data_IF_194436550434
#
_entry.id   IF_194436550434
#
_cell.length_a   1.000
_cell.length_b   1.000
_cell.length_c   1.000
_cell.angle_alpha   90.00
_cell.angle_beta   90.00
_cell.angle_gamma   90.00
#
_symmetry.space_group_name_H-M   'P 1'
#
loop_
_entity.id
_entity.type
_entity.pdbx_description
1 polymer ?
#
# COMPACT_ATOMS: atom_id res chain seq x y z
N UNK A 1 27.69 -19.50 -1.65
CA UNK A 1 26.41 -19.80 -2.56
C UNK A 1 25.38 -18.72 -3.52
N UNK A 2 25.42 -18.51 -4.68
CA UNK A 2 24.60 -17.53 -5.49
C UNK A 2 23.52 -17.17 -4.87
N UNK A 3 23.10 -15.74 -5.08
CA UNK A 3 22.24 -15.24 -4.13
C UNK A 3 20.46 -15.87 -5.24
N UNK A 4 19.68 -16.18 -4.84
CA UNK A 4 18.63 -16.40 -5.93
C UNK A 4 17.32 -15.78 -6.12
N UNK A 5 16.83 -15.34 -6.94
CA UNK A 5 16.02 -14.61 -7.46
C UNK A 5 14.64 -15.70 -8.44
N UNK A 6 13.42 -15.04 -7.96
CA UNK A 6 12.61 -15.15 -8.70
C UNK A 6 11.57 -14.10 -9.47
N UNK A 7 11.13 -14.36 -10.49
CA UNK A 7 10.20 -12.96 -11.33
C UNK A 7 8.92 -13.71 -11.65
N UNK A 8 8.09 -13.52 -10.94
CA UNK A 8 7.00 -14.14 -10.76
C UNK A 8 6.01 -13.07 -11.67
N UNK A 9 5.45 -13.41 -13.06
CA UNK A 9 4.78 -12.28 -13.90
C UNK A 9 3.56 -12.90 -14.10
N UNK A 10 2.92 -11.71 -14.35
CA UNK A 10 1.00 -12.12 -14.83
C UNK A 10 1.36 -11.93 -16.52
N UNK A 11 1.28 -12.63 -17.28
CA UNK A 11 1.38 -12.38 -18.72
C UNK A 11 0.06 -11.38 -19.84
N UNK A 12 -0.71 -11.17 -19.09
CA UNK A 12 -2.19 -10.03 -18.94
C UNK A 12 -2.23 -9.17 -18.83
N UNK A 13 -0.87 -8.91 -17.90
CA UNK A 13 -0.86 -7.47 -17.53
C UNK A 13 -0.68 -6.02 -18.42
N UNK A 14 -1.37 -5.20 -18.20
CA UNK A 14 -1.01 -3.93 -19.21
C UNK A 14 -0.75 -4.49 -20.84
N UNK A 15 0.03 -3.71 -21.59
CA UNK A 15 0.03 -3.98 -22.88
C UNK A 15 0.69 -5.11 -23.34
N UNK A 16 1.00 -6.07 -22.33
CA UNK A 16 0.89 -7.63 -22.61
C UNK A 16 2.41 -8.13 -23.45
N UNK A 17 3.63 -6.46 -23.47
CA UNK A 17 4.67 -6.81 -23.63
C UNK A 17 5.90 -7.62 -22.69
N UNK A 18 5.41 -7.47 -21.15
CA UNK A 18 6.69 -8.14 -20.59
C UNK A 18 7.33 -9.11 -20.87
N UNK A 19 6.69 -10.19 -21.57
CA UNK A 19 6.76 -11.80 -22.02
C UNK A 19 7.78 -11.10 -23.32
N UNK A 20 8.27 -10.44 -23.69
CA UNK A 20 9.42 -9.96 -24.85
C UNK A 20 10.26 -9.56 -24.54
N UNK A 21 10.33 -9.09 -23.25
CA UNK A 21 11.62 -8.19 -22.29
C UNK A 21 12.07 -8.98 -21.30
N UNK A 22 11.64 -10.47 -21.14
CA UNK A 22 11.79 -10.90 -19.74
C UNK A 22 13.81 -11.66 -20.04
N UNK A 23 13.55 -12.12 -21.41
CA UNK A 23 15.31 -12.51 -21.47
C UNK A 23 16.42 -11.04 -20.63
N UNK A 24 16.11 -9.93 -21.43
CA UNK A 24 16.73 -8.78 -20.90
C UNK A 24 16.41 -8.43 -19.33
N UNK A 25 15.39 -8.95 -18.99
CA UNK A 25 14.85 -8.26 -17.15
C UNK A 25 15.56 -9.36 -17.11
N UNK A 26 15.90 -10.59 -17.03
CA UNK A 26 16.31 -11.87 -16.22
C UNK A 26 17.94 -11.61 -16.49
N UNK A 27 18.35 -11.21 -17.73
CA UNK A 27 19.84 -10.66 -17.43
C UNK A 27 19.99 -10.06 -16.80
N UNK A 28 19.72 -8.77 -16.34
CA UNK A 28 20.07 -7.58 -15.28
C UNK A 28 20.22 -8.06 -14.22
N UNK A 29 18.96 -9.30 -13.59
CA UNK A 29 19.47 -10.23 -12.01
C UNK A 29 20.65 -11.01 -12.02
N UNK A 30 20.79 -11.63 -13.27
CA UNK A 30 22.15 -12.47 -13.59
C UNK A 30 23.13 -11.46 -13.39
N UNK A 31 23.27 -10.61 -14.45
CA UNK A 31 24.80 -9.62 -13.53
C UNK A 31 24.91 -8.92 -12.49
N UNK A 32 23.64 -8.54 -11.58
CA UNK A 32 23.77 -8.47 -10.37
C UNK A 32 24.33 -9.96 -9.65
N UNK A 33 24.12 -11.01 -10.01
CA UNK A 33 24.52 -12.09 -9.16
C UNK A 33 23.66 -12.64 -8.55
N UNK A 34 22.32 -12.89 -8.92
CA UNK A 34 21.30 -13.46 -8.57
C UNK A 34 21.47 -14.99 -9.88
N UNK A 35 21.09 -15.93 -9.57
CA UNK A 35 20.34 -17.32 -10.37
C UNK A 35 19.20 -16.76 -10.20
N UNK A 36 18.62 -16.45 -11.43
CA UNK A 36 17.40 -16.29 -11.87
C UNK A 36 16.32 -16.76 -12.43
N UNK A 37 15.14 -17.13 -11.80
CA UNK A 37 14.23 -18.46 -12.49
C UNK A 37 12.90 -17.19 -12.93
N UNK A 38 12.48 -17.56 -13.94
CA UNK A 38 10.71 -17.53 -13.95
C UNK A 38 9.92 -17.75 -13.65
N UNK A 39 8.59 -17.34 -13.14
CA UNK A 39 6.87 -17.95 -12.89
C UNK A 39 5.85 -16.93 -13.68
N UNK A 40 5.78 -18.10 -14.89
CA UNK A 40 4.34 -17.47 -15.60
C UNK A 40 2.83 -17.52 -14.54
N UNK A 41 2.24 -16.85 -14.19
CA UNK A 41 0.90 -16.44 -13.25
C UNK A 41 -0.38 -17.35 -14.33
N UNK A 42 -1.08 -17.90 -13.86
CA UNK A 42 -2.07 -18.70 -14.63
C UNK A 42 -3.49 -18.09 -13.99
N UNK A 43 -4.34 -18.65 -14.60
CA UNK A 43 -5.94 -18.39 -14.35
C UNK A 43 -5.94 -18.78 -13.24
N UNK A 44 -5.62 -19.06 -12.20
CA UNK A 44 -5.86 -20.23 -11.04
C UNK A 44 -5.92 -18.71 -9.84
N UNK A 45 -6.84 -18.84 -8.98
CA UNK A 45 -6.78 -17.64 -8.30
C UNK A 45 -5.82 -17.48 -7.14
N UNK A 46 -5.00 -16.75 -6.90
CA UNK A 46 -3.85 -16.70 -6.24
C UNK A 46 -2.47 -16.78 -6.36
N UNK A 47 -2.45 -16.80 -7.80
CA UNK A 47 -1.26 -17.57 -8.09
C UNK A 47 -0.30 -16.94 -8.08
N UNK A 48 -0.17 -15.64 -8.04
CA UNK A 48 1.24 -15.10 -7.78
C UNK A 48 1.61 -15.00 -6.15
N UNK A 49 0.43 -14.78 -5.42
CA UNK A 49 0.36 -15.22 -4.11
C UNK A 49 1.22 -16.43 -3.85
N UNK A 50 0.72 -17.71 -4.06
CA UNK A 50 1.30 -19.02 -3.50
C UNK A 50 2.49 -19.13 -3.99
N UNK A 51 3.35 -18.69 -5.34
CA UNK A 51 4.14 -18.91 -5.81
C UNK A 51 5.16 -17.92 -5.31
N UNK A 52 4.29 -16.62 -4.59
CA UNK A 52 5.31 -16.02 -3.65
C UNK A 52 5.83 -16.36 -2.26
N UNK A 53 4.56 -16.81 -1.59
CA UNK A 53 4.76 -18.18 -0.45
C UNK A 53 5.64 -19.06 -0.50
N UNK A 54 5.41 -20.02 -1.77
CA UNK A 54 6.53 -20.93 -2.20
C UNK A 54 8.18 -20.26 -2.31
N UNK A 55 8.56 -19.59 -2.61
CA UNK A 55 9.28 -19.02 -2.76
C UNK A 55 10.17 -18.36 -1.72
N UNK A 56 9.47 -17.66 -0.62
CA UNK A 56 9.72 -17.04 0.73
C UNK A 56 9.71 -18.80 1.58
N UNK A 57 9.18 -19.84 1.24
CA UNK A 57 9.37 -20.66 1.93
C UNK A 57 10.94 -21.67 1.70
N UNK A 58 11.29 -21.66 0.47
CA UNK A 58 12.69 -22.16 -0.41
C UNK A 58 13.71 -21.10 0.00
N UNK A 59 13.31 -20.21 1.02
CA UNK A 59 14.43 -19.01 0.91
C UNK A 59 15.22 -18.43 -0.24
N UNK A 60 14.15 -17.89 -0.87
CA UNK A 60 15.15 -17.00 -1.86
C UNK A 60 15.56 -15.71 -1.17
N UNK A 61 15.84 -15.30 -2.10
CA UNK A 61 17.06 -13.63 -1.87
C UNK A 61 16.05 -12.79 -2.24
N UNK A 62 15.70 -12.85 -3.45
CA UNK A 62 14.50 -11.93 -3.89
C UNK A 62 13.83 -12.50 -4.84
N UNK A 63 12.44 -11.87 -4.11
CA UNK A 63 11.01 -11.97 -5.90
C UNK A 63 10.84 -10.79 -6.12
N UNK A 64 10.70 -10.54 -7.57
CA UNK A 64 11.06 -9.75 -8.65
C UNK A 64 9.12 -9.81 -8.89
N UNK A 65 8.15 -8.98 -8.63
CA UNK A 65 6.72 -8.91 -8.90
C UNK A 65 6.67 -8.28 -10.58
N UNK A 66 6.11 -8.64 -11.45
CA UNK A 66 6.11 -8.22 -12.78
C UNK A 66 4.56 -8.38 -13.28
N UNK A 67 3.98 -6.68 -12.63
CA UNK A 67 2.38 -6.95 -13.27
C UNK A 67 2.01 -5.67 -12.78
N UNK A 68 0.66 -5.21 -13.05
CA UNK A 68 -0.47 -4.42 -11.98
C UNK A 68 -0.19 -4.52 -10.60
N UNK A 69 -0.92 -3.42 -9.87
CA UNK A 69 -1.08 -3.37 -8.40
C UNK A 69 -1.52 -4.47 -7.73
N UNK A 70 -2.85 -5.56 -8.84
CA UNK A 70 -3.01 -6.77 -8.30
C UNK A 70 -1.76 -7.90 -8.15
N UNK A 71 -1.18 -7.45 -8.99
CA UNK A 71 -0.08 -9.04 -9.19
C UNK A 71 0.80 -8.43 -7.82
N UNK A 72 1.18 -7.03 -7.79
CA UNK A 72 2.11 -7.07 -6.82
C UNK A 72 1.56 -7.07 -5.40
N UNK A 73 0.40 -6.89 -5.18
CA UNK A 73 -0.21 -7.19 -3.98
C UNK A 73 -0.67 -8.47 -3.83
N UNK A 74 -0.57 -9.31 -4.35
CA UNK A 74 -0.62 -11.08 -4.46
C UNK A 74 0.55 -11.65 -3.93
N UNK A 75 2.05 -10.91 -4.78
CA UNK A 75 3.36 -11.18 -4.42
C UNK A 75 3.05 -10.73 -2.76
N UNK A 76 3.09 -9.46 -2.46
CA UNK A 76 2.92 -8.94 -1.13
C UNK A 76 2.15 -9.86 0.10
N UNK A 77 1.24 -10.55 -0.65
CA UNK A 77 0.57 -11.81 0.43
C UNK A 77 1.10 -13.17 1.01
N UNK A 78 1.45 -13.37 -0.38
CA UNK A 78 2.31 -14.37 -0.24
C UNK A 78 3.78 -14.28 0.26
N UNK A 79 4.62 -12.99 0.55
CA UNK A 79 5.46 -12.86 1.27
C UNK A 79 4.97 -12.78 2.73
N UNK A 80 4.22 -11.53 3.23
CA UNK A 80 4.39 -10.83 4.26
C UNK A 80 3.65 -11.55 5.53
N UNK A 81 3.19 -13.20 5.37
CA UNK A 81 2.96 -13.85 6.85
C UNK A 81 4.42 -14.35 7.61
N UNK A 82 5.33 -14.33 6.67
CA UNK A 82 6.69 -14.95 7.35
C UNK A 82 7.42 -14.15 7.79
N UNK A 83 8.38 -14.42 8.65
CA UNK A 83 9.29 -13.93 9.55
C UNK A 83 10.41 -13.50 8.70
N UNK A 84 10.95 -14.63 7.91
CA UNK A 84 12.01 -13.80 6.76
C UNK A 84 11.64 -13.74 5.54
N UNK A 85 11.72 -12.81 5.35
CA UNK A 85 11.18 -12.57 3.68
C UNK A 85 12.12 -11.57 2.40
N UNK A 86 11.92 -12.66 1.38
CA UNK A 86 13.23 -12.26 0.39
C UNK A 86 12.53 -10.57 0.19
N UNK A 87 13.99 -9.94 -0.27
CA UNK A 87 13.82 -8.82 -1.15
C UNK A 87 12.52 -8.99 -2.03
N UNK A 88 12.10 -7.26 -2.46
CA UNK A 88 10.81 -7.53 -3.69
C UNK A 88 11.42 -6.48 -4.56
N UNK A 89 11.10 -6.86 -5.38
CA UNK A 89 11.79 -5.67 -6.95
C UNK A 89 10.23 -5.89 -7.45
N UNK A 90 9.69 -4.25 -8.47
CA UNK A 90 8.75 -4.52 -8.91
C UNK A 90 9.35 -4.31 -10.28
N UNK A 91 8.82 -4.80 -11.44
CA UNK A 91 8.21 -4.57 -12.73
C UNK A 91 6.75 -3.81 -12.85
N UNK A 92 6.77 -2.63 -13.14
CA UNK A 92 5.66 -2.15 -13.05
C UNK A 92 4.84 -2.59 -14.61
N UNK A 93 4.06 -3.35 -15.25
CA UNK A 93 3.48 -3.47 -16.15
C UNK A 93 2.57 -3.46 -16.06
N UNK A 94 1.42 -2.90 -15.41
CA UNK A 94 0.00 -2.73 -15.36
C UNK A 94 -0.20 -1.54 -16.10
N UNK A 95 -1.18 -1.05 -15.65
CA UNK A 95 -1.99 0.41 -16.56
C UNK A 95 -1.63 1.74 -15.66
N UNK A 96 -2.00 1.00 -13.77
CA UNK A 96 -2.01 2.25 -12.73
C UNK A 96 -0.41 2.70 -12.12
N UNK A 97 -0.31 1.26 -11.84
CA UNK A 97 0.34 1.01 -10.85
C UNK A 97 1.06 2.17 -9.92
N UNK A 98 0.19 2.48 -9.11
CA UNK A 98 -0.02 3.67 -7.97
C UNK A 98 1.08 3.30 -7.09
N UNK A 99 1.67 2.08 -6.70
CA UNK A 99 2.69 1.62 -5.94
C UNK A 99 3.67 1.78 -6.20
N UNK A 100 4.38 1.82 -7.65
CA UNK A 100 5.73 1.83 -8.17
C UNK A 100 5.77 3.39 -8.63
N UNK A 101 4.61 3.90 -9.03
CA UNK A 101 4.93 5.89 -8.85
C UNK A 101 4.80 6.08 -7.49
N UNK A 102 4.55 5.75 -6.02
CA UNK A 102 5.05 6.44 -4.81
C UNK A 102 6.69 5.95 -4.86
N UNK A 103 6.87 4.45 -4.87
CA UNK A 103 8.64 4.20 -4.90
C UNK A 103 9.44 4.59 -6.16
N UNK A 104 8.88 5.74 -7.15
CA UNK A 104 9.80 6.80 -7.99
C UNK A 104 10.24 5.27 -9.14
N UNK A 105 9.92 4.49 -9.19
CA UNK A 105 10.24 3.08 -10.35
C UNK A 105 9.90 3.15 -11.27
N UNK A 106 10.86 3.33 -12.80
CA UNK A 106 10.61 3.85 -13.94
C UNK A 106 9.63 2.67 -14.77
N UNK A 107 8.53 3.36 -14.98
CA UNK A 107 6.60 2.83 -15.29
C UNK A 107 6.40 2.32 -16.62
N UNK A 108 8.16 2.85 -17.49
CA UNK A 108 7.70 2.79 -18.92
C UNK A 108 8.84 2.03 -19.76
N UNK A 109 9.87 1.53 -19.17
CA UNK A 109 10.77 0.78 -19.72
C UNK A 109 11.40 0.03 -18.55
N UNK A 110 10.45 -1.63 -18.89
CA UNK A 110 10.67 -2.47 -17.83
C UNK A 110 12.76 -3.11 -17.42
N UNK A 111 13.42 -2.80 -18.23
CA UNK A 111 14.70 -2.82 -18.34
C UNK A 111 15.57 -2.09 -17.20
N UNK A 112 15.02 -0.82 -17.35
CA UNK A 112 15.46 0.04 -16.31
C UNK A 112 14.92 0.00 -15.33
N UNK A 113 13.95 -0.47 -15.25
CA UNK A 113 12.93 -0.63 -13.21
C UNK A 113 13.90 -1.85 -13.36
N UNK A 114 14.20 -3.04 -13.51
CA UNK A 114 15.24 -4.14 -13.86
C UNK A 114 16.49 -3.47 -12.93
N UNK A 115 17.41 -2.83 -13.51
CA UNK A 115 18.61 -1.66 -13.52
C UNK A 115 18.46 -1.23 -12.61
N UNK A 116 17.61 -0.93 -11.28
CA UNK A 116 17.50 -0.45 -10.22
C UNK A 116 18.17 -1.27 -9.11
N UNK A 117 18.06 -2.90 -9.51
CA UNK A 117 18.86 -3.47 -8.73
C UNK A 117 20.98 -3.57 -8.53
N UNK A 118 20.76 -3.01 -9.67
CA UNK A 118 22.68 -2.79 -9.63
C UNK A 118 22.83 -1.61 -8.51
N UNK A 119 22.15 -0.68 -7.67
CA UNK A 119 22.20 0.66 -7.29
C UNK A 119 22.28 -0.28 -6.06
N UNK A 120 21.71 -1.51 -5.60
CA UNK A 120 22.01 -1.87 -4.17
C UNK A 120 21.27 -0.94 -2.92
N UNK A 121 20.06 -0.37 -3.07
CA UNK A 121 19.17 0.39 -2.71
C UNK A 121 18.30 -0.62 -2.57
N UNK A 122 17.67 0.05 -1.24
CA UNK A 122 16.63 -0.29 -0.81
C UNK A 122 15.66 0.27 0.54
N UNK A 123 14.77 0.58 0.38
CA UNK A 123 13.73 1.11 1.26
C UNK A 123 12.89 0.20 2.08
N UNK A 124 12.63 0.49 3.27
CA UNK A 124 11.66 -1.01 3.87
C UNK A 124 10.34 -0.04 4.15
N UNK A 125 9.45 -0.71 3.90
CA UNK A 125 8.06 -0.02 3.43
C UNK A 125 6.81 -0.97 4.75
N UNK A 126 6.34 0.26 5.17
CA UNK A 126 4.85 0.00 5.89
C UNK A 126 3.67 -1.14 5.07
N UNK A 127 3.35 -1.92 5.51
CA UNK A 127 2.12 -2.79 5.04
C UNK A 127 1.64 -2.97 5.93
N UNK A 128 -0.30 -2.62 5.75
CA UNK A 128 -1.25 -2.63 6.43
C UNK A 128 -1.82 -4.31 6.49
N UNK A 129 -2.06 -4.95 7.55
CA UNK A 129 -2.96 -6.05 7.55
C UNK A 129 -4.33 -5.41 8.12
N UNK A 130 -5.27 -6.25 7.61
CA UNK A 130 -6.85 -6.35 7.32
C UNK A 130 -7.32 -7.21 7.93
N UNK A 131 -8.24 -7.72 8.99
CA UNK A 131 -8.74 -8.83 9.48
C UNK A 131 -10.23 -9.03 9.54
N UNK A 132 -11.03 -9.43 9.00
CA UNK A 132 -12.11 -9.03 9.09
C UNK A 132 -12.92 -10.71 9.57
N UNK A 133 -13.99 -11.50 9.08
CA UNK A 133 -14.47 -12.56 9.75
C UNK A 133 -14.19 -13.66 8.44
N UNK A 134 -14.06 -13.09 7.09
CA UNK A 134 -13.85 -14.05 6.04
C UNK A 134 -12.48 -14.12 5.58
N UNK A 135 -11.73 -12.81 6.07
CA UNK A 135 -10.72 -12.53 5.11
C UNK A 135 -9.59 -12.53 6.29
N UNK A 136 -8.35 -12.76 5.70
CA UNK A 136 -7.14 -12.04 6.30
C UNK A 136 -6.04 -11.80 5.81
N UNK A 137 -6.03 -10.24 4.84
CA UNK A 137 -4.80 -9.91 3.90
C UNK A 137 -4.44 -8.89 4.45
N UNK A 138 -2.94 -8.80 3.52
CA UNK A 138 -2.31 -7.44 3.57
C UNK A 138 -2.68 -6.70 2.46
N UNK A 139 -2.61 -5.07 2.72
CA UNK A 139 -2.45 -4.35 1.66
C UNK A 139 -1.54 -3.51 1.77
N UNK A 140 -1.52 -2.33 0.65
CA UNK A 140 -0.15 -1.36 0.51
C UNK A 140 -0.76 -0.16 0.14
N UNK A 141 -1.59 -0.33 0.08
CA UNK A 141 -2.18 1.42 -0.32
C UNK A 141 -3.21 2.12 0.63
N UNK A 142 -4.39 1.35 0.76
CA UNK A 142 -5.50 2.19 1.43
C UNK A 142 -6.78 0.50 1.71
N UNK A 143 -7.13 0.87 2.67
CA UNK A 143 -8.57 0.36 3.69
C UNK A 143 -9.10 1.61 3.28
N UNK A 144 -10.72 1.29 2.58
CA UNK A 144 -11.66 2.44 2.68
C UNK A 144 -12.80 2.11 3.32
N UNK A 145 -13.69 2.45 3.62
CA UNK A 145 -14.93 1.68 3.85
C UNK A 145 -16.10 2.70 3.89
N UNK A 146 -17.83 2.67 3.64
CA UNK A 146 -18.40 3.33 3.36
C UNK A 146 -18.96 3.70 2.06
N UNK A 147 -20.24 4.88 2.01
CA UNK A 147 -20.71 4.69 0.40
C UNK A 147 -20.35 4.84 -0.33
N UNK A 148 -18.76 5.61 -1.00
CA UNK A 148 -18.63 5.75 -2.13
C UNK A 148 -17.74 4.41 -2.70
N UNK A 149 -17.77 3.31 -1.60
CA UNK A 149 -16.72 2.39 -2.39
C UNK A 149 -17.60 1.00 -2.72
N UNK A 150 -19.05 1.26 -2.88
CA UNK A 150 -20.14 0.50 -3.50
C UNK A 150 -20.16 0.86 -4.84
N UNK A 151 -19.64 2.09 -5.40
CA UNK A 151 -20.00 2.61 -6.32
C UNK A 151 -19.25 2.76 -7.64
N UNK A 152 -17.62 2.08 -7.86
CA UNK A 152 -16.88 1.99 -8.47
C UNK A 152 -17.43 0.93 -9.43
N UNK A 153 -18.44 0.61 -10.28
CA UNK A 153 -18.45 -0.13 -11.05
C UNK A 153 -19.52 0.77 -12.14
N UNK A 154 -19.78 2.03 -12.09
CA UNK A 154 -20.55 2.59 -13.29
C UNK A 154 -20.09 3.53 -13.83
N UNK A 155 -18.61 3.94 -13.49
CA UNK A 155 -17.93 5.11 -14.45
C UNK A 155 -17.54 4.49 -15.98
N UNK A 156 -18.02 4.82 -17.21
CA UNK A 156 -17.62 4.72 -18.83
C UNK A 156 -16.60 5.20 -18.54
N UNK A 157 -15.41 4.85 -19.25
CA UNK A 157 -13.73 5.20 -19.65
C UNK A 157 -13.50 6.43 -20.19
N UNK A 158 -14.92 6.97 -21.09
CA UNK A 158 -14.66 7.96 -21.88
C UNK A 158 -15.08 10.07 -21.64
N UNK A 159 -15.42 9.33 -20.37
CA UNK A 159 -15.95 10.81 -20.03
C UNK A 159 -15.25 12.02 -19.57
N UNK A 160 -14.32 12.26 -20.30
CA UNK A 160 -12.90 12.47 -20.18
C UNK A 160 -13.02 14.09 -21.10
N UNK A 161 -14.37 13.98 -22.16
CA UNK A 161 -13.96 14.87 -23.28
C UNK A 161 -14.84 16.04 -23.41
N UNK A 162 -15.74 16.48 -22.86
CA UNK A 162 -16.76 17.41 -22.54
C UNK A 162 -16.78 18.09 -21.33
N UNK A 163 -16.56 17.80 -20.48
CA UNK A 163 -16.82 18.70 -19.36
C UNK A 163 -15.49 18.68 -17.96
N UNK A 164 -14.31 18.03 -18.72
CA UNK A 164 -13.41 18.00 -17.16
C UNK A 164 -13.59 17.32 -15.98
N UNK A 165 -12.71 17.62 -15.52
CA UNK A 165 -13.17 17.06 -13.55
C UNK A 165 -14.48 17.21 -13.02
N UNK A 166 -15.29 18.42 -13.72
CA UNK A 166 -16.17 18.21 -13.05
C UNK A 166 -17.44 17.17 -13.58
N UNK A 167 -17.11 16.26 -14.52
CA UNK A 167 -17.83 15.13 -15.07
C UNK A 167 -17.97 14.32 -13.49
N UNK A 168 -16.86 14.27 -13.12
CA UNK A 168 -16.56 13.28 -11.93
C UNK A 168 -17.61 13.92 -10.79
N UNK A 169 -17.42 15.41 -10.51
CA UNK A 169 -18.49 15.76 -9.30
C UNK A 169 -19.63 15.66 -9.54
N UNK A 170 -20.24 15.58 -10.97
CA UNK A 170 -21.72 15.57 -11.66
C UNK A 170 -22.50 13.99 -10.48
N UNK A 171 -21.41 13.02 -11.56
CA UNK A 171 -21.78 11.54 -11.45
C UNK A 171 -21.38 11.20 -9.85
N UNK A 172 -20.79 11.71 -9.34
CA UNK A 172 -20.43 11.55 -8.01
C UNK A 172 -21.80 12.09 -6.81
N UNK A 173 -22.29 13.06 -7.16
CA UNK A 173 -23.15 13.70 -6.56
C UNK A 173 -24.40 12.93 -6.87
N UNK A 174 -24.94 12.46 -8.07
CA UNK A 174 -26.02 11.70 -8.25
C UNK A 174 -26.28 10.19 -7.20
N UNK A 175 -24.83 9.81 -6.58
CA UNK A 175 -24.59 8.51 -6.18
C UNK A 175 -24.94 9.10 -4.74
N UNK A 176 -24.86 10.01 -3.91
CA UNK A 176 -24.48 10.73 -3.05
C UNK A 176 -25.91 10.73 -2.59
N UNK A 177 -27.16 10.73 -2.46
CA UNK A 177 -28.54 10.98 -1.89
C UNK A 177 -28.80 9.10 -1.40
N UNK A 178 -27.98 9.09 -1.43
CA UNK A 178 -28.23 7.09 -1.13
C UNK A 178 -27.14 7.03 0.55
N UNK A 179 -25.85 7.85 0.65
CA UNK A 179 -25.47 7.39 1.40
C UNK A 179 -25.78 6.82 3.22
N UNK A 180 -25.61 6.32 3.27
CA UNK A 180 -26.37 5.30 4.28
C UNK A 180 -25.51 6.14 5.64
N UNK A 181 -26.70 6.52 6.58
CA UNK A 181 -26.02 7.04 8.12
C UNK A 181 -25.60 5.79 8.73
N UNK A 182 -24.47 4.71 8.17
CA UNK A 182 -23.84 3.94 9.03
C UNK A 182 -23.62 4.44 10.39
N UNK A 183 -23.92 4.16 11.35
CA UNK A 183 -23.61 4.30 12.80
C UNK A 183 -22.08 3.50 13.43
N UNK A 184 -21.01 4.07 12.83
CA UNK A 184 -19.72 3.39 13.30
C UNK A 184 -19.29 3.94 15.36
N UNK A 185 -18.94 2.28 15.14
CA UNK A 185 -17.47 2.40 16.35
C UNK A 185 -16.01 2.04 15.48
N UNK A 186 -15.42 3.13 15.40
CA UNK A 186 -13.71 2.91 15.06
C UNK A 186 -13.07 3.32 16.37
N UNK A 187 -12.71 2.72 16.93
CA UNK A 187 -11.35 2.40 17.81
C UNK A 187 -10.04 2.65 17.02
N UNK A 188 -9.06 3.50 17.77
CA UNK A 188 -7.57 3.36 17.23
C UNK A 188 -6.77 3.88 18.34
N UNK A 189 -5.51 4.09 18.01
CA UNK A 189 -4.32 3.96 19.06
C UNK A 189 -4.94 4.88 20.65
N UNK A 190 -5.43 6.13 20.17
CA UNK A 190 -5.56 7.63 20.74
C UNK A 190 -7.01 7.52 21.45
N UNK A 191 -7.80 6.63 20.94
CA UNK A 191 -9.47 6.79 21.23
C UNK A 191 -10.28 6.46 20.53
N UNK A 192 -11.84 6.87 20.48
CA UNK A 192 -12.80 5.79 20.29
C UNK A 192 -13.19 6.77 19.34
N UNK A 193 -14.11 6.89 18.01
CA UNK A 193 -15.47 7.63 17.81
C UNK A 193 -16.25 6.83 17.63
N UNK A 194 -17.00 7.31 17.60
CA UNK A 194 -18.56 6.55 17.68
C UNK A 194 -19.76 7.77 17.08
N UNK A 195 -20.73 7.61 15.70
CA UNK A 195 -21.59 7.99 15.33
C UNK A 195 -21.38 8.10 13.79
N UNK A 196 -22.33 8.68 12.81
CA UNK A 196 -22.14 8.25 11.51
C UNK A 196 -21.27 8.99 10.75
N UNK A 197 -20.78 7.97 10.00
CA UNK A 197 -19.75 8.08 8.77
C UNK A 197 -20.19 7.94 7.48
N UNK A 198 -19.61 9.06 6.99
CA UNK A 198 -19.93 8.51 5.19
C UNK A 198 -18.84 8.13 4.52
N UNK A 199 -17.81 8.29 5.18
CA UNK A 199 -16.40 8.05 4.55
C UNK A 199 -15.44 7.57 5.64
N UNK A 200 -15.09 6.16 5.22
CA UNK A 200 -13.82 6.20 6.19
C UNK A 200 -12.38 5.80 5.44
N UNK A 201 -11.30 5.83 5.66
CA UNK A 201 -9.64 5.44 5.22
C UNK A 201 -8.97 5.37 6.40
N UNK A 202 -8.39 4.14 5.50
CA UNK A 202 -7.17 3.93 6.55
C UNK A 202 -5.65 3.61 5.52
N UNK A 203 -5.16 4.99 5.65
CA UNK A 203 -4.14 4.99 4.36
C UNK A 203 -2.68 4.86 5.11
N UNK A 204 -2.16 3.97 3.99
CA UNK A 204 -0.95 3.65 3.63
C UNK A 204 -0.16 5.07 3.22
N UNK A 205 -0.58 5.28 2.11
CA UNK A 205 0.10 5.97 1.43
C UNK A 205 -0.47 7.84 1.31
N UNK A 206 -0.09 9.14 0.67
CA UNK A 206 -0.34 9.91 0.80
C UNK A 206 -1.43 9.96 -0.23
N UNK A 207 -1.98 8.97 -1.18
CA UNK A 207 -2.57 9.65 -2.68
C UNK A 207 -3.72 8.31 -2.56
N UNK A 208 -4.73 8.54 -2.90
CA UNK A 208 -6.14 7.88 -2.72
C UNK A 208 -6.88 8.19 -4.23
N UNK A 209 -7.30 7.48 -4.89
CA UNK A 209 -7.85 7.45 -6.09
C UNK A 209 -7.68 9.04 -6.90
N UNK A 210 -6.27 9.11 -7.36
CA UNK A 210 -6.03 10.43 -8.29
C UNK A 210 -6.16 11.66 -7.16
N UNK A 211 -6.36 11.60 -5.60
CA UNK A 211 -6.23 12.59 -4.90
C UNK A 211 -5.06 12.69 -4.25
N UNK A 212 -4.14 13.01 -4.51
CA UNK A 212 -2.60 13.19 -3.79
C UNK A 212 -2.74 13.93 -2.68
N UNK A 213 -3.24 14.70 -2.44
CA UNK A 213 -3.25 15.32 -0.84
C UNK A 213 -4.12 14.77 0.19
N UNK A 214 -4.65 14.21 0.04
CA UNK A 214 -5.93 13.07 1.05
C UNK A 214 -5.28 13.37 2.21
N UNK A 215 -3.63 12.67 2.32
CA UNK A 215 -3.24 12.91 3.69
C UNK A 215 -1.87 13.77 3.46
N UNK A 216 -1.73 15.14 3.46
CA UNK A 216 -0.70 15.79 2.74
C UNK A 216 0.45 15.65 3.75
N UNK A 217 0.70 15.19 4.50
CA UNK A 217 1.57 15.04 5.63
C UNK A 217 2.42 13.12 5.73
N UNK A 218 1.92 12.90 5.19
CA UNK A 218 2.07 11.19 5.71
C UNK A 218 3.74 10.99 5.24
N UNK A 219 4.00 10.63 5.33
CA UNK A 219 5.31 10.51 5.35
C UNK A 219 5.45 8.56 5.41
N UNK A 220 6.35 8.07 4.44
CA UNK A 220 6.00 6.60 4.25
C UNK A 220 6.61 5.89 5.57
N UNK A 221 6.64 4.81 5.59
CA UNK A 221 7.90 4.10 7.13
C UNK A 221 7.57 4.60 7.96
N UNK A 222 6.51 5.43 8.40
CA UNK A 222 6.79 5.61 9.61
C UNK A 222 6.09 5.07 10.33
N UNK A 223 5.21 4.21 10.26
CA UNK A 223 4.79 2.95 11.08
C UNK A 223 3.16 3.64 11.50
N UNK A 224 2.75 4.49 10.61
CA UNK A 224 1.44 4.84 11.10
C UNK A 224 0.54 5.51 10.38
N UNK A 225 -0.58 4.26 10.12
CA UNK A 225 -1.94 4.53 9.67
C UNK A 225 -2.29 5.87 9.09
N UNK A 226 -2.88 6.93 8.60
CA UNK A 226 -3.61 7.78 8.02
C UNK A 226 -5.16 7.39 8.01
N UNK A 227 -5.21 7.13 9.40
CA UNK A 227 -6.91 7.37 9.69
C UNK A 227 -7.99 8.80 9.61
N UNK A 228 -8.68 8.90 8.39
CA UNK A 228 -9.73 9.59 8.04
C UNK A 228 -11.46 9.03 8.36
N UNK A 229 -11.79 9.99 9.19
CA UNK A 229 -13.27 9.74 9.20
C UNK A 229 -14.07 10.74 8.77
N UNK A 230 -14.93 10.88 7.48
CA UNK A 230 -15.77 12.20 7.15
C UNK A 230 -17.10 12.00 7.83
N UNK A 231 -17.22 12.59 9.16
CA UNK A 231 -18.23 12.75 10.18
C UNK A 231 -19.71 13.30 9.07
N UNK A 232 -19.93 13.39 8.43
CA UNK A 232 -20.87 14.06 8.16
C UNK A 232 -21.89 13.43 6.70
N UNK A 233 -22.94 13.31 6.36
CA UNK A 233 -23.65 13.01 5.08
C UNK A 233 -24.42 13.68 4.92
N UNK A 234 -24.09 15.12 4.99
CA UNK A 234 -24.62 16.11 4.19
C UNK A 234 -23.91 16.63 2.97
N UNK A 235 -24.28 16.41 1.79
CA UNK A 235 -23.71 16.92 0.39
C UNK A 235 -23.26 18.32 -0.14
N UNK A 236 -24.00 19.49 1.04
CA UNK A 236 -22.83 20.32 0.81
C UNK A 236 -21.45 20.69 1.65
N UNK A 237 -22.00 20.06 2.35
CA UNK A 237 -20.64 19.59 3.96
C UNK A 237 -19.55 18.95 3.05
N UNK A 238 -20.13 17.63 2.48
CA UNK A 238 -18.70 16.72 1.28
C UNK A 238 -18.58 17.34 0.44
N UNK A 239 -19.35 18.22 -0.52
CA UNK A 239 -18.64 19.11 -1.71
C UNK A 239 -17.30 20.25 -0.70
N UNK A 240 -18.10 21.11 0.04
CA UNK A 240 -16.97 22.02 0.88
C UNK A 240 -15.81 21.05 1.62
N UNK A 241 -15.75 19.63 1.88
CA UNK A 241 -14.45 19.18 2.16
C UNK A 241 -13.79 18.40 1.31
N UNK A 242 -14.23 18.44 -0.28
CA UNK A 242 -13.62 18.00 -1.26
C UNK A 242 -12.69 19.40 -1.77
N UNK A 243 -13.30 20.31 -1.54
CA UNK A 243 -12.53 21.71 -2.38
C UNK A 243 -11.58 22.27 -1.42
N UNK A 244 -11.93 22.21 -0.12
CA UNK A 244 -10.64 22.02 0.98
C UNK A 244 -9.53 21.05 0.91
N UNK A 245 -9.80 19.93 0.19
CA UNK A 245 -8.69 18.65 -0.14
C UNK A 245 -8.37 19.56 -1.29
N UNK A 246 -8.96 19.78 -2.31
CA UNK A 246 -8.07 20.34 -3.89
C UNK A 246 -7.14 21.64 -3.69
N UNK A 247 -7.61 22.19 -3.02
CA UNK A 247 -6.90 23.86 -2.47
C UNK A 247 -5.50 23.09 -1.85
N UNK A 248 -5.55 22.63 -0.79
CA UNK A 248 -4.64 22.89 0.17
C UNK A 248 -4.36 21.82 1.44
N UNK A 249 -5.63 20.97 1.20
CA UNK A 249 -5.27 19.49 1.96
C UNK A 249 -5.85 20.26 3.26
N UNK A 250 -6.59 21.47 3.92
CA UNK A 250 -7.20 22.13 4.91
C UNK A 250 -8.35 20.76 5.41
N UNK A 251 -8.80 20.13 4.58
CA UNK A 251 -10.10 19.13 5.07
C UNK A 251 -9.26 18.50 6.18
N UNK A 252 -8.29 18.52 6.23
CA UNK A 252 -7.80 17.72 7.83
C UNK A 252 -7.84 18.10 8.85
N UNK A 253 -8.03 19.82 8.77
CA UNK A 253 -8.53 19.98 10.24
C UNK A 253 -10.05 20.84 10.03
N UNK A 254 -10.90 19.78 9.17
CA UNK A 254 -12.32 20.86 9.35
C UNK A 254 -12.83 19.60 10.58
N UNK A 255 -14.15 20.14 11.66
CA UNK A 255 -14.25 19.33 12.58
C UNK A 255 -15.07 18.14 11.97
N UNK A 256 -15.66 18.12 11.40
CA UNK A 256 -16.53 17.38 10.26
C UNK A 256 -15.23 15.62 9.67
N UNK A 257 -14.14 16.00 10.00
CA UNK A 257 -12.95 15.25 9.70
C UNK A 257 -12.51 14.89 10.78
N UNK A 258 -12.35 13.28 11.42
CA UNK A 258 -11.21 12.75 12.36
C UNK A 258 -10.13 12.49 11.12
N UNK A 259 -9.30 13.35 11.92
CA UNK A 259 -7.51 13.02 11.25
C UNK A 259 -6.65 12.72 12.34
N UNK A 260 -6.11 11.34 11.68
CA UNK A 260 -5.57 11.28 12.89
C UNK A 260 -4.04 9.83 12.32
N UNK A 261 -3.46 9.92 13.22
CA UNK A 261 -2.59 8.82 12.74
C UNK A 261 -2.02 7.93 13.75
N UNK A 262 -2.28 6.33 12.80
CA UNK A 262 -2.70 5.37 14.00
C UNK A 262 -1.95 4.34 13.68
N UNK A 263 -1.47 3.21 14.16
CA UNK A 263 -1.05 1.97 14.13
C UNK A 263 -1.85 0.83 14.29
N UNK A 264 -3.57 1.05 14.80
CA UNK A 264 -3.88 0.36 14.59
C UNK A 264 -5.58 1.07 14.58
N UNK A 265 -6.63 0.44 14.13
CA UNK A 265 -8.05 0.73 13.40
C UNK A 265 -8.53 -0.71 13.83
N UNK A 266 -9.78 -0.52 14.66
CA UNK A 266 -10.89 -1.83 14.51
C UNK A 266 -12.06 -0.73 14.07
N UNK A 267 -13.12 -0.99 13.04
CA UNK A 267 -14.17 -0.61 12.27
C UNK A 267 -15.25 -1.66 12.61
N UNK A 268 -16.27 -1.31 13.19
CA UNK A 268 -17.40 -1.98 13.66
C UNK A 268 -18.80 -1.19 13.12
N UNK A 269 -19.77 -1.94 12.89
CA UNK A 269 -20.77 -0.98 12.75
C UNK A 269 -21.55 -1.07 14.05
N UNK A 270 -22.49 -0.13 14.78
CA UNK A 270 -23.33 -0.32 15.91
C UNK A 270 -24.45 -0.62 15.30
N UNK A 271 -25.13 -0.98 14.62
CA UNK A 271 -26.30 -2.19 14.42
C UNK A 271 -25.99 -3.07 13.30
N UNK A 272 -27.34 -3.68 12.97
CA UNK A 272 -26.96 -4.56 11.95
C UNK A 272 -26.81 -4.32 10.61
N UNK A 273 -26.49 -3.12 10.28
CA UNK A 273 -26.54 -2.70 8.63
C UNK A 273 -24.52 -3.31 8.14
N UNK A 274 -24.68 -3.61 6.98
CA UNK A 274 -23.44 -4.05 6.53
C UNK A 274 -22.26 -2.97 5.88
N UNK A 275 -21.27 -3.00 6.72
CA UNK A 275 -20.01 -2.16 5.74
C UNK A 275 -19.16 -3.02 5.06
N UNK A 276 -19.17 -2.83 4.12
CA UNK A 276 -18.29 -3.39 3.15
C UNK A 276 -16.81 -2.41 3.04
N UNK A 277 -16.18 -3.17 3.21
CA UNK A 277 -14.63 -2.86 3.00
C UNK A 277 -13.65 -3.07 1.95
N UNK A 278 -13.28 -1.68 1.22
CA UNK A 278 -12.58 -2.16 0.00
C UNK A 278 -10.98 -2.04 0.36
N UNK A 279 -10.40 -2.90 -0.17
CA UNK A 279 -8.36 -3.22 0.56
C UNK A 279 -7.83 -2.69 -1.10
N UNK A 280 -7.41 -1.89 -1.59
CA UNK A 280 -6.62 -1.69 -2.55
C UNK A 280 -7.46 -1.66 -3.95
N UNK A 281 -8.60 -1.47 -4.00
CA UNK A 281 -9.90 -1.33 -5.00
C UNK A 281 -10.15 -3.01 -5.05
N UNK A 282 -9.81 -3.67 -4.26
CA UNK A 282 -10.87 -5.14 -4.13
C UNK A 282 -11.67 -4.79 -2.76
N UNK A 283 -12.48 -6.04 -3.14
CA UNK A 283 -13.38 -6.18 -1.80
C UNK A 283 -12.87 -6.83 -0.68
N UNK A 284 -12.58 -6.76 -0.07
CA UNK A 284 -11.97 -6.84 1.64
C UNK A 284 -12.67 -7.60 2.55
N UNK A 285 -13.63 -7.40 2.64
CA UNK A 285 -14.98 -8.25 3.66
C UNK A 285 -15.79 -7.39 4.42
N UNK A 286 -16.51 -7.75 4.88
CA UNK A 286 -17.25 -7.05 5.90
C UNK A 286 -16.52 -6.71 7.30
N UNK A 287 -16.91 -5.37 7.59
CA UNK A 287 -16.98 -4.90 9.17
C UNK A 287 -17.44 -6.13 10.14
N UNK A 288 -16.89 -6.49 11.20
CA UNK A 288 -16.30 -5.67 11.94
C UNK A 288 -14.49 -6.07 11.32
N UNK A 289 -13.85 -4.96 11.13
CA UNK A 289 -12.85 -5.08 10.47
C UNK A 289 -11.05 -4.49 11.32
N UNK A 290 -10.48 -5.22 11.58
CA UNK A 290 -9.42 -4.80 12.51
C UNK A 290 -8.39 -4.82 11.20
N UNK A 291 -7.72 -3.38 11.18
CA UNK A 291 -6.25 -2.92 10.71
C UNK A 291 -5.05 -2.51 11.62
N UNK A 292 -4.54 -3.42 11.10
CA UNK A 292 -2.61 -3.37 11.99
C UNK A 292 -1.71 -3.19 10.88
N UNK A 293 -0.91 -2.23 11.70
CA UNK A 293 0.18 -1.88 10.95
C UNK A 293 1.44 -2.73 10.86
N UNK A 294 2.08 -3.35 10.11
CA UNK A 294 3.40 -3.67 10.19
C UNK A 294 4.50 -2.60 9.52
N UNK A 295 4.82 -2.07 10.33
CA UNK A 295 5.61 -0.72 10.45
C UNK A 295 7.24 -1.59 9.41
N UNK A 296 7.76 -1.27 8.43
CA UNK A 296 9.07 -1.76 7.67
C UNK A 296 9.09 -2.95 7.42
N UNK A 297 8.01 -3.45 6.80
CA UNK A 297 7.56 -4.88 6.67
C UNK A 297 8.35 -5.75 5.91
N UNK A 298 8.10 -4.93 4.72
CA UNK A 298 8.94 -5.27 3.09
C UNK A 298 10.34 -4.57 2.86
N UNK A 299 11.29 -5.40 2.48
CA UNK A 299 12.32 -4.22 2.13
C UNK A 299 12.20 -4.29 0.66
N UNK A 300 12.22 -3.50 0.04
CA UNK A 300 11.65 -2.82 -1.82
C UNK A 300 13.03 -2.24 -2.25
N UNK A 301 13.19 -3.12 -3.78
CA UNK A 301 14.33 -2.35 -4.16
C UNK A 301 13.91 -0.92 -4.82
N UNK A 302 14.49 0.00 -4.90
CA UNK A 302 14.22 1.54 -5.65
C UNK A 302 15.18 2.06 -5.48
N UNK A 303 15.20 3.41 -5.94
CA UNK A 303 16.24 4.71 -6.58
C UNK A 303 15.92 5.77 -5.44
N UNK A 304 16.40 5.22 -4.47
CA UNK A 304 16.54 6.49 -3.38
C UNK A 304 16.81 8.09 -3.76
N UNK A 305 17.95 7.97 -4.85
CA UNK A 305 18.27 9.23 -5.40
C UNK A 305 16.99 9.94 -5.79
N UNK A 306 16.22 9.30 -6.48
CA UNK A 306 15.46 10.25 -7.23
C UNK A 306 13.78 10.24 -6.16
N UNK A 307 13.74 9.65 -5.43
CA UNK A 307 12.48 9.59 -4.32
C UNK A 307 12.93 11.03 -3.37
N UNK A 308 13.87 12.06 -3.30
CA UNK A 308 13.77 13.18 -2.33
C UNK A 308 13.01 13.46 -1.20
N UNK A 309 12.45 11.80 -0.74
CA UNK A 309 11.41 11.79 0.08
C UNK A 309 11.97 12.19 1.52
N UNK A 310 10.85 13.12 2.50
CA UNK A 310 11.50 13.00 3.77
C UNK A 310 10.94 11.73 4.45
N UNK A 311 12.06 10.87 4.32
CA UNK A 311 12.23 9.39 5.01
C UNK A 311 12.47 9.69 6.16
N UNK A 312 11.95 9.45 7.29
CA UNK A 312 13.02 8.79 8.49
C UNK A 312 13.95 8.36 8.24
N UNK A 313 15.14 8.92 7.41
CA UNK A 313 16.51 7.87 7.93
C UNK A 313 17.16 8.34 9.30
N UNK A 314 16.48 8.75 9.62
CA UNK A 314 17.31 9.00 11.41
C UNK A 314 17.19 7.99 12.36
N UNK A 315 16.54 6.91 12.28
CA UNK A 315 16.03 5.88 13.42
C UNK A 315 16.94 4.59 12.82
N UNK A 316 17.16 4.02 11.50
CA UNK A 316 18.06 3.05 11.38
C UNK A 316 19.53 3.06 11.72
N UNK A 317 20.59 4.44 11.47
CA UNK A 317 21.52 4.32 11.73
C UNK A 317 21.80 4.46 13.33
N UNK A 318 20.46 4.78 14.24
CA UNK A 318 21.00 5.00 15.66
C UNK A 318 20.59 3.85 16.43
N UNK A 319 19.27 3.10 16.13
CA UNK A 319 18.98 1.86 16.53
C UNK A 319 20.54 0.82 16.41
N UNK A 320 21.00 0.59 15.11
CA UNK A 320 22.32 -0.26 15.20
C UNK A 320 23.25 0.38 15.90
N UNK A 321 23.72 1.29 15.68
CA UNK A 321 25.02 2.08 16.53
C UNK A 321 24.25 2.20 17.97
N UNK A 322 23.65 1.84 18.48
CA UNK A 322 22.68 2.31 19.93
C UNK A 322 22.83 0.71 20.84
N UNK A 323 21.88 -0.18 20.19
CA UNK A 323 23.15 -1.72 20.10
C UNK A 323 24.04 -2.21 19.98
N UNK A 324 25.42 -1.44 18.93
CA UNK A 324 26.61 -1.92 19.07
C UNK A 324 27.09 -1.16 20.40
N UNK A 325 26.95 -0.03 20.47
CA UNK A 325 27.38 0.94 22.09
C UNK A 325 27.02 0.29 23.10
N UNK A 326 25.73 0.25 23.63
CA UNK A 326 25.61 -1.42 24.68
C UNK A 326 26.27 -2.00 24.36
N UNK A 327 26.69 -2.84 23.64
CA UNK A 327 27.39 -3.99 23.51
C UNK A 327 28.47 -3.69 24.23
N UNK A 328 29.40 -2.56 23.03
CA UNK A 328 30.95 -2.37 24.17
C UNK A 328 30.36 -1.94 25.07
N UNK A 329 29.91 -1.00 25.32
CA UNK A 329 29.61 -0.77 26.68
C UNK A 329 29.86 -1.84 27.89
N UNK A 330 29.15 -3.06 27.78
CA UNK A 330 28.47 -4.25 28.48
C UNK A 330 30.66 -5.03 28.48
N UNK A 331 30.76 -5.06 27.47
CA UNK A 331 32.08 -5.53 26.99
C UNK A 331 33.31 -5.00 27.79
N UNK A 332 33.35 -3.50 27.84
CA UNK A 332 34.61 -2.97 28.94
C UNK A 332 33.85 -3.00 30.44
N UNK A 333 32.36 -3.04 30.99
CA UNK A 333 32.12 -3.49 32.40
C UNK A 333 33.26 -5.11 32.76
N UNK A 334 32.79 -5.56 31.82
CA UNK A 334 33.32 -6.88 32.33
C UNK A 334 34.99 -7.13 32.61
N UNK A 335 35.40 -6.44 31.76
CA UNK A 335 36.69 -6.69 31.64
C UNK A 335 37.45 -5.70 33.06
N UNK A 336 36.92 -5.18 33.36
CA UNK A 336 37.32 -4.06 34.66
C UNK A 336 37.17 -5.11 36.21
N UNK A 337 36.12 -6.31 36.06
CA UNK A 337 36.10 -6.84 37.07
C UNK A 337 37.01 -8.62 37.42
N UNK A 338 37.88 -8.40 36.21
CA UNK A 338 38.83 -9.48 36.26
C UNK A 338 40.54 -8.97 36.40
#
# INVERSE_FOLDING_TARGET
MRKRARLIYNPTSGRETLKKQLPDILNEYEKAGYDTSAFCTTAAALSAQKEADRCTKDGFDLIVAAGGDGTINEVINGMSPHLHRPKLAIIPAGTTNDYARALKIPRYDYVKAAQLIHKKQTVHMDIGRVKTKSDDKFFMNIGAAGFLTEVTYDVPPNMKSLFGSLAYFVKGAELLPRVGKVPVKITYDEGIYEGVASLIFVALTNSVGGFEKIAPDKMLGDGKFTLIVVKTTNFAEILRLITLLMNDGRHTQHPKVLYKKTSYVKAETQNDQQLMINIDGEYGGDAPAEFTMYKQHLEIVTDLDRMQLSISAQDLMTEEKEEEFKKRVMELQDKEEE
#
